data_IF_385462512979
#
_entry.id   IF_385462512979
#
_cell.length_a   1.000
_cell.length_b   1.000
_cell.length_c   1.000
_cell.angle_alpha   90.00
_cell.angle_beta   90.00
_cell.angle_gamma   90.00
#
_symmetry.space_group_name_H-M   'P 1'
#
loop_
_entity.id
_entity.type
_entity.pdbx_description
1 polymer ?
2 non-polymer ?
3 non-polymer ?
4 non-polymer ?
5 non-polymer ?
6 water ?
#
# COMPACT_ATOMS: atom_id res chain seq x y z
N UNK A 2 -12.59 -12.68 -24.35
CA UNK A 2 -13.87 -13.44 -24.63
C UNK A 2 -14.67 -14.08 -23.48
N UNK A 3 -14.17 -14.02 -22.25
CA UNK A 3 -14.90 -14.45 -21.04
C UNK A 3 -16.05 -13.45 -20.66
N UNK A 4 -17.17 -13.94 -20.16
CA UNK A 4 -18.28 -13.06 -19.82
C UNK A 4 -17.84 -12.31 -18.58
N UNK A 5 -18.46 -11.18 -18.28
CA UNK A 5 -18.00 -10.43 -17.13
C UNK A 5 -18.56 -11.17 -15.95
N UNK A 6 -19.75 -11.76 -16.14
CA UNK A 6 -20.34 -12.66 -15.12
C UNK A 6 -19.34 -13.70 -14.57
N UNK A 7 -18.62 -14.37 -15.47
CA UNK A 7 -17.59 -15.33 -15.08
C UNK A 7 -16.31 -14.72 -14.38
N UNK A 8 -15.86 -13.54 -14.81
CA UNK A 8 -14.77 -12.81 -14.13
C UNK A 8 -15.24 -12.53 -12.69
N UNK A 9 -16.44 -11.99 -12.56
CA UNK A 9 -17.00 -11.70 -11.24
C UNK A 9 -17.03 -12.93 -10.36
N UNK A 10 -17.55 -14.05 -10.86
CA UNK A 10 -17.59 -15.28 -10.06
C UNK A 10 -16.16 -15.77 -9.71
N UNK A 11 -15.24 -15.75 -10.68
CA UNK A 11 -13.88 -16.29 -10.47
C UNK A 11 -13.19 -15.44 -9.36
N UNK A 12 -13.28 -14.11 -9.44
CA UNK A 12 -12.59 -13.27 -8.47
C UNK A 12 -13.22 -13.42 -7.06
N UNK A 13 -14.55 -13.41 -6.95
CA UNK A 13 -15.27 -13.61 -5.63
C UNK A 13 -14.73 -14.87 -4.96
N UNK A 14 -14.55 -15.91 -5.80
CA UNK A 14 -14.10 -17.24 -5.36
C UNK A 14 -12.69 -17.20 -4.80
N UNK A 15 -11.81 -16.32 -5.30
CA UNK A 15 -10.47 -16.24 -4.71
C UNK A 15 -10.53 -15.76 -3.25
N UNK A 16 -11.46 -14.86 -2.94
CA UNK A 16 -11.73 -14.41 -1.57
C UNK A 16 -12.48 -15.46 -0.76
N UNK A 17 -13.50 -16.06 -1.34
CA UNK A 17 -14.21 -17.20 -0.72
C UNK A 17 -13.28 -18.30 -0.24
N UNK A 18 -12.32 -18.69 -1.09
CA UNK A 18 -11.42 -19.81 -0.81
C UNK A 18 -10.42 -19.53 0.29
N UNK A 19 -9.98 -18.29 0.44
CA UNK A 19 -9.10 -17.84 1.53
C UNK A 19 -9.90 -17.68 2.82
N UNK A 20 -11.21 -17.86 2.72
CA UNK A 20 -12.10 -17.70 3.88
C UNK A 20 -11.97 -16.33 4.50
N UNK A 21 -12.04 -15.31 3.67
CA UNK A 21 -12.10 -13.98 4.17
C UNK A 21 -13.12 -13.16 3.41
N UNK A 22 -13.26 -11.88 3.77
CA UNK A 22 -14.11 -10.96 3.12
C UNK A 22 -13.20 -9.86 2.59
N UNK A 23 -13.30 -9.61 1.29
CA UNK A 23 -12.50 -8.59 0.67
C UNK A 23 -12.90 -8.06 -0.69
N UNK A 24 -12.15 -7.06 -1.15
CA UNK A 24 -12.43 -6.40 -2.36
C UNK A 24 -11.14 -6.10 -3.11
N UNK A 25 -11.20 -6.07 -4.42
CA UNK A 25 -10.09 -5.50 -5.18
C UNK A 25 -10.66 -4.53 -6.19
N UNK A 26 -10.15 -3.31 -6.11
CA UNK A 26 -10.55 -2.27 -7.03
C UNK A 26 -9.44 -2.08 -8.08
N UNK A 27 -9.83 -2.11 -9.37
CA UNK A 27 -8.96 -1.94 -10.56
C UNK A 27 -9.33 -0.63 -11.25
N UNK A 28 -8.33 0.12 -11.70
CA UNK A 28 -8.60 1.34 -12.43
C UNK A 28 -8.02 1.30 -13.82
N UNK A 29 -8.89 1.33 -14.84
CA UNK A 29 -8.44 1.38 -16.25
C UNK A 29 -8.76 2.76 -16.78
N UNK A 30 -7.75 3.62 -16.72
CA UNK A 30 -7.86 4.97 -17.18
C UNK A 30 -8.60 5.72 -16.08
N UNK A 31 -9.82 6.18 -16.35
CA UNK A 31 -10.63 6.89 -15.34
C UNK A 31 -11.74 5.97 -14.73
N UNK A 32 -11.84 4.73 -15.21
CA UNK A 32 -12.89 3.80 -14.82
C UNK A 32 -12.48 2.88 -13.65
N UNK A 33 -13.26 2.89 -12.57
CA UNK A 33 -13.02 2.06 -11.36
C UNK A 33 -13.91 0.89 -11.38
N UNK A 34 -13.40 -0.31 -11.15
CA UNK A 34 -14.22 -1.54 -11.07
C UNK A 34 -13.89 -2.28 -9.80
N UNK A 35 -14.95 -2.76 -9.17
CA UNK A 35 -14.92 -3.37 -7.86
C UNK A 35 -15.15 -4.86 -8.06
N UNK A 36 -14.30 -5.70 -7.48
CA UNK A 36 -14.49 -7.16 -7.55
C UNK A 36 -14.32 -7.70 -6.16
N UNK A 37 -14.63 -8.98 -6.00
CA UNK A 37 -14.39 -9.61 -4.69
C UNK A 37 -15.66 -10.26 -4.19
N UNK A 38 -15.65 -10.65 -2.93
CA UNK A 38 -16.83 -11.24 -2.32
C UNK A 38 -17.48 -10.33 -1.30
N UNK A 39 -17.03 -9.08 -1.23
CA UNK A 39 -17.60 -8.13 -0.27
C UNK A 39 -17.55 -6.73 -0.84
N UNK A 40 -18.38 -6.48 -1.83
CA UNK A 40 -18.24 -5.27 -2.64
C UNK A 40 -18.37 -3.96 -1.85
N UNK A 41 -19.21 -3.93 -0.79
CA UNK A 41 -19.50 -2.74 0.04
C UNK A 41 -18.29 -2.27 0.90
N UNK A 42 -17.22 -3.05 0.95
CA UNK A 42 -15.98 -2.58 1.58
C UNK A 42 -15.40 -1.36 0.82
N UNK A 43 -15.76 -1.21 -0.45
CA UNK A 43 -15.08 -0.29 -1.39
C UNK A 43 -14.98 1.15 -0.87
N UNK A 44 -16.01 1.63 -0.13
CA UNK A 44 -16.04 3.00 0.38
C UNK A 44 -16.13 3.05 1.89
N UNK A 45 -15.80 1.97 2.59
CA UNK A 45 -15.54 2.03 4.03
C UNK A 45 -14.05 2.40 4.32
N UNK A 46 -13.84 2.98 5.49
CA UNK A 46 -12.54 3.50 5.95
C UNK A 46 -11.81 2.45 6.80
N UNK A 47 -10.53 2.22 6.52
CA UNK A 47 -9.65 1.35 7.38
C UNK A 47 -8.32 2.07 7.62
N UNK A 48 -7.55 1.64 8.61
CA UNK A 48 -6.23 2.24 8.81
C UNK A 48 -5.40 1.88 7.56
N UNK A 49 -4.48 2.76 7.12
CA UNK A 49 -3.69 2.32 5.96
C UNK A 49 -2.62 1.29 6.28
N UNK A 50 -2.32 1.19 7.58
CA UNK A 50 -1.17 0.43 8.09
C UNK A 50 0.02 0.66 7.18
N UNK A 51 0.78 -0.38 6.89
CA UNK A 51 2.06 -0.18 6.19
C UNK A 51 1.90 0.40 4.79
N UNK A 52 0.67 0.46 4.22
CA UNK A 52 0.53 1.19 2.92
C UNK A 52 1.00 2.67 3.10
N UNK A 53 0.87 3.19 4.34
CA UNK A 53 1.36 4.51 4.62
C UNK A 53 2.85 4.70 4.36
N UNK A 55 4.53 4.38 1.82
CA UNK A 55 4.75 5.02 0.53
C UNK A 55 4.68 6.53 0.70
N UNK A 56 3.66 7.03 1.44
CA UNK A 56 3.52 8.48 1.66
C UNK A 56 4.61 8.97 2.63
N UNK A 57 4.85 8.20 3.70
CA UNK A 57 5.88 8.46 4.69
C UNK A 57 7.22 8.65 3.99
N UNK A 58 7.57 7.75 3.04
CA UNK A 58 8.83 7.88 2.24
C UNK A 58 8.88 9.12 1.34
N UNK A 59 7.75 9.44 0.71
CA UNK A 59 7.62 10.62 -0.15
C UNK A 59 7.90 11.87 0.66
N UNK A 60 7.23 11.98 1.82
CA UNK A 60 7.41 13.06 2.74
C UNK A 60 8.87 13.18 3.24
N UNK A 61 9.40 12.10 3.77
CA UNK A 61 10.78 12.11 4.22
C UNK A 61 11.82 12.51 3.14
N UNK A 62 11.75 11.95 1.94
CA UNK A 62 12.75 12.29 0.95
C UNK A 62 12.60 13.73 0.48
N UNK A 63 11.37 14.18 0.26
CA UNK A 63 11.11 15.51 -0.31
C UNK A 63 11.64 16.59 0.63
N UNK A 64 11.40 16.39 1.93
CA UNK A 64 11.82 17.30 3.00
C UNK A 64 13.21 17.06 3.59
N UNK A 65 14.05 16.31 2.85
CA UNK A 65 15.49 16.05 3.13
C UNK A 65 15.71 15.42 4.54
N UNK A 66 14.85 14.49 4.86
CA UNK A 66 14.97 13.83 6.17
C UNK A 66 15.71 12.50 6.09
N UNK A 67 16.13 12.08 4.87
CA UNK A 67 16.86 10.83 4.63
C UNK A 67 17.27 10.90 3.20
N UNK A 68 18.13 10.01 2.76
CA UNK A 68 18.42 9.85 1.32
C UNK A 68 18.19 8.41 0.95
N UNK A 69 18.18 8.12 -0.35
CA UNK A 69 17.93 6.75 -0.78
C UNK A 69 19.00 5.77 -0.38
N UNK A 70 20.21 6.24 -0.07
CA UNK A 70 21.33 5.34 0.25
C UNK A 70 21.75 5.34 1.76
N UNK A 71 21.12 6.21 2.53
CA UNK A 71 21.39 6.34 3.96
C UNK A 71 21.04 5.03 4.67
N UNK A 72 21.93 4.60 5.55
CA UNK A 72 21.73 3.35 6.24
C UNK A 72 21.13 3.63 7.64
N UNK A 73 19.89 3.25 7.90
CA UNK A 73 19.31 3.39 9.25
C UNK A 73 19.88 2.19 10.08
N UNK A 74 20.70 2.51 11.08
CA UNK A 74 21.25 1.60 12.10
C UNK A 74 20.18 0.86 12.90
N UNK A 75 20.32 -0.43 13.03
CA UNK A 75 19.59 -1.14 14.04
C UNK A 75 20.16 -0.74 15.41
N UNK A 76 19.31 -0.41 16.38
CA UNK A 76 19.85 -0.02 17.66
C UNK A 76 20.34 -1.24 18.55
N UNK A 77 20.04 -2.47 18.14
CA UNK A 77 20.44 -3.62 18.90
C UNK A 77 19.38 -4.13 19.85
N UNK A 78 18.23 -3.46 19.95
CA UNK A 78 17.15 -3.95 20.84
C UNK A 78 16.39 -5.04 20.08
N UNK A 79 15.79 -6.01 20.79
CA UNK A 79 15.06 -7.14 20.12
C UNK A 79 13.85 -6.57 19.33
N UNK A 80 13.54 -7.16 18.20
CA UNK A 80 12.48 -6.61 17.36
C UNK A 80 11.47 -7.69 17.23
N UNK A 81 10.24 -7.33 16.86
CA UNK A 81 9.19 -8.35 16.67
C UNK A 81 9.54 -9.48 15.67
N UNK A 82 10.40 -9.24 14.66
CA UNK A 82 10.90 -10.27 13.66
C UNK A 82 12.41 -10.18 13.51
N UNK A 83 13.12 -11.29 13.38
CA UNK A 83 14.58 -11.17 13.34
C UNK A 83 15.14 -10.58 12.04
N UNK A 85 14.37 -7.79 10.82
CA UNK A 85 14.46 -6.39 11.20
C UNK A 85 15.69 -6.03 12.01
N UNK A 86 16.35 -7.02 12.63
CA UNK A 86 17.54 -6.78 13.48
C UNK A 86 18.82 -6.60 12.63
N UNK A 87 18.80 -5.60 11.76
CA UNK A 87 19.89 -5.29 10.86
C UNK A 87 19.71 -3.82 10.46
N UNK A 88 20.75 -3.28 9.88
CA UNK A 88 20.78 -1.93 9.35
C UNK A 88 20.23 -1.94 7.91
N UNK A 89 19.49 -0.90 7.57
CA UNK A 89 18.85 -0.91 6.26
C UNK A 89 18.57 0.47 5.69
N UNK A 90 18.45 0.49 4.36
CA UNK A 90 17.93 1.65 3.60
C UNK A 90 16.39 1.73 3.73
N UNK A 91 15.81 2.89 3.40
CA UNK A 91 14.36 3.01 3.29
C UNK A 91 13.81 1.96 2.32
N UNK A 92 14.51 1.75 1.18
CA UNK A 92 14.11 0.75 0.19
C UNK A 92 13.97 -0.68 0.76
N UNK A 93 15.03 -1.14 1.43
CA UNK A 93 15.08 -2.41 2.16
C UNK A 93 13.98 -2.48 3.23
N UNK A 94 13.80 -1.36 3.94
CA UNK A 94 12.78 -1.28 4.97
C UNK A 94 11.43 -1.34 4.29
N UNK A 95 11.31 -0.84 3.06
CA UNK A 95 10.02 -0.91 2.39
C UNK A 95 9.67 -2.35 2.07
N UNK A 96 10.67 -3.14 1.63
CA UNK A 96 10.43 -4.54 1.18
C UNK A 96 10.11 -5.44 2.39
N UNK A 97 10.73 -5.12 3.49
CA UNK A 97 10.59 -5.89 4.69
C UNK A 97 9.44 -5.35 5.55
N UNK A 98 8.83 -4.26 5.08
CA UNK A 98 7.84 -3.56 5.88
C UNK A 98 8.32 -3.30 7.34
N UNK A 99 9.62 -2.94 7.48
CA UNK A 99 10.26 -2.59 8.79
C UNK A 99 9.75 -1.23 9.45
N UNK A 100 8.68 -1.34 10.23
CA UNK A 100 8.09 -0.20 10.91
C UNK A 100 9.05 0.67 11.76
N UNK A 101 10.02 0.06 12.45
CA UNK A 101 10.88 0.98 13.25
C UNK A 101 11.76 1.94 12.36
N UNK A 102 12.13 1.53 11.16
CA UNK A 102 12.77 2.48 10.28
C UNK A 102 11.85 3.64 9.91
N UNK A 103 10.63 3.26 9.58
CA UNK A 103 9.63 4.21 9.16
C UNK A 103 9.17 5.07 10.34
N UNK A 104 9.28 4.55 11.55
CA UNK A 104 8.98 5.40 12.72
C UNK A 104 10.13 6.36 12.96
N UNK A 105 11.36 5.90 12.72
CA UNK A 105 12.50 6.82 12.75
C UNK A 105 12.26 7.98 11.73
N UNK A 106 11.99 7.60 10.49
CA UNK A 106 11.66 8.61 9.51
C UNK A 106 10.50 9.56 9.95
N UNK A 107 9.47 8.99 10.59
CA UNK A 107 8.31 9.80 11.07
C UNK A 107 8.76 10.81 12.14
N UNK A 108 9.61 10.32 13.04
CA UNK A 108 10.17 11.19 14.05
C UNK A 108 11.02 12.30 13.50
N UNK A 109 11.79 12.04 12.43
CA UNK A 109 12.65 13.07 11.85
C UNK A 109 11.76 14.18 11.23
N UNK A 110 10.72 13.74 10.54
CA UNK A 110 9.79 14.61 9.88
C UNK A 110 9.08 15.49 10.93
N UNK A 111 8.59 14.86 11.99
CA UNK A 111 7.94 15.61 13.12
C UNK A 111 6.42 15.79 12.94
N UNK A 112 5.68 15.75 14.06
CA UNK A 112 4.21 15.81 14.06
C UNK A 112 3.62 16.95 13.17
N UNK A 113 4.06 18.18 13.43
CA UNK A 113 3.73 19.38 12.66
C UNK A 113 3.93 19.27 11.13
N UNK A 114 5.17 19.00 10.68
CA UNK A 114 5.42 18.81 9.27
C UNK A 114 4.62 17.64 8.71
N UNK A 115 4.49 16.55 9.47
CA UNK A 115 3.71 15.37 9.01
C UNK A 115 2.23 15.78 8.73
N UNK A 116 1.63 16.51 9.68
CA UNK A 116 0.22 16.94 9.56
C UNK A 116 -0.06 17.78 8.31
N UNK A 117 0.82 18.75 8.06
CA UNK A 117 0.80 19.61 6.90
C UNK A 117 1.03 18.88 5.55
N UNK A 118 1.87 17.84 5.52
CA UNK A 118 2.10 17.15 4.26
C UNK A 118 0.93 16.22 3.92
N UNK A 119 0.33 15.69 5.00
CA UNK A 119 -0.82 14.79 4.92
C UNK A 119 -2.10 15.54 4.60
N UNK A 120 -2.41 16.69 5.23
CA UNK A 120 -3.46 17.67 4.68
C UNK A 120 -3.11 18.05 3.23
N UNK A 121 -1.85 18.38 2.92
CA UNK A 121 -1.52 18.84 1.54
C UNK A 121 -1.77 17.76 0.50
N UNK A 122 -1.55 16.51 0.87
CA UNK A 122 -1.66 15.48 -0.13
C UNK A 122 -3.10 15.00 -0.22
N UNK A 123 -3.93 15.34 0.76
CA UNK A 123 -5.36 14.94 0.73
C UNK A 123 -5.39 13.41 0.75
N UNK A 124 -4.80 12.83 1.80
CA UNK A 124 -4.69 11.37 1.89
C UNK A 124 -5.72 10.88 2.90
N UNK A 125 -6.63 10.00 2.47
CA UNK A 125 -7.65 9.45 3.30
C UNK A 125 -8.45 10.54 3.99
N UNK A 126 -8.72 10.35 5.30
CA UNK A 126 -9.42 11.35 6.15
C UNK A 126 -8.47 12.46 6.61
N UNK A 127 -7.17 12.32 6.27
CA UNK A 127 -6.14 13.37 6.51
C UNK A 127 -5.88 13.69 8.03
N UNK A 128 -6.46 12.93 8.99
CA UNK A 128 -6.21 13.25 10.40
C UNK A 128 -5.07 12.36 10.99
N UNK A 129 -3.98 12.98 11.45
CA UNK A 129 -2.91 12.20 12.13
C UNK A 129 -2.86 12.27 13.68
N UNK A 130 -3.72 13.12 14.29
CA UNK A 130 -3.82 13.24 15.78
C UNK A 130 -2.50 13.71 16.39
N UNK A 131 -2.06 13.12 17.49
CA UNK A 131 -0.98 13.74 18.27
C UNK A 131 0.27 12.84 18.38
N UNK A 132 0.16 11.62 17.88
CA UNK A 132 1.24 10.64 18.01
C UNK A 132 1.94 10.43 16.64
N UNK A 133 3.10 11.04 16.44
CA UNK A 133 3.75 11.05 15.12
C UNK A 133 4.21 9.66 14.55
N UNK A 134 4.27 8.67 15.42
CA UNK A 134 4.96 7.41 15.17
C UNK A 134 4.05 6.16 15.12
N UNK A 135 2.72 6.32 15.25
CA UNK A 135 1.79 5.20 15.09
C UNK A 135 0.38 5.57 14.49
N UNK A 136 0.24 6.77 13.93
CA UNK A 136 -1.07 7.27 13.48
C UNK A 136 -1.63 6.47 12.32
N UNK A 137 -0.71 5.96 11.50
CA UNK A 137 -1.07 5.09 10.39
C UNK A 137 -1.35 3.63 10.82
N UNK A 138 -1.10 3.25 12.08
CA UNK A 138 -1.31 1.90 12.55
C UNK A 138 -2.53 1.71 13.40
N UNK A 139 -2.88 2.69 14.21
CA UNK A 139 -3.97 2.41 15.16
C UNK A 139 -5.01 3.52 15.10
N UNK A 140 -5.00 4.26 14.01
CA UNK A 140 -5.79 5.49 13.92
C UNK A 140 -5.06 6.72 14.48
N UNK A 141 -5.60 7.93 14.27
CA UNK A 141 -6.97 8.16 13.71
C UNK A 141 -6.99 8.23 12.18
N UNK A 142 -5.82 8.06 11.51
CA UNK A 142 -5.75 8.15 10.06
C UNK A 142 -6.40 6.88 9.51
N UNK A 143 -7.28 7.09 8.54
CA UNK A 143 -8.12 6.06 7.90
C UNK A 143 -8.27 6.46 6.43
N UNK A 144 -8.45 5.46 5.56
CA UNK A 144 -8.58 5.68 4.12
C UNK A 144 -9.47 4.56 3.61
N UNK A 145 -10.22 4.83 2.54
CA UNK A 145 -11.03 3.80 1.89
C UNK A 145 -10.23 3.11 0.74
N UNK A 146 -10.68 1.92 0.32
CA UNK A 146 -10.04 1.26 -0.83
C UNK A 146 -10.10 2.03 -2.16
N UNK A 147 -11.15 2.83 -2.35
CA UNK A 147 -11.23 3.74 -3.51
C UNK A 147 -10.14 4.81 -3.46
N UNK A 148 -10.02 5.48 -2.31
CA UNK A 148 -9.00 6.49 -2.12
C UNK A 148 -7.63 5.85 -2.29
N UNK A 149 -7.46 4.60 -1.83
CA UNK A 149 -6.15 3.95 -1.90
C UNK A 149 -5.81 3.73 -3.34
N UNK A 150 -6.76 3.22 -4.15
CA UNK A 150 -6.41 2.99 -5.58
C UNK A 150 -6.14 4.32 -6.31
N UNK A 151 -6.88 5.37 -5.95
CA UNK A 151 -6.67 6.72 -6.53
C UNK A 151 -5.35 7.33 -6.13
N UNK A 152 -4.89 7.05 -4.90
CA UNK A 152 -3.57 7.43 -4.50
C UNK A 152 -2.48 6.65 -5.36
N UNK A 153 -2.66 5.35 -5.57
CA UNK A 153 -1.76 4.60 -6.41
C UNK A 153 -1.73 5.07 -7.83
N UNK A 154 -2.88 5.56 -8.31
CA UNK A 154 -3.03 6.05 -9.68
C UNK A 154 -2.21 7.32 -9.80
N UNK A 155 -2.42 8.21 -8.85
CA UNK A 155 -1.59 9.40 -8.76
C UNK A 155 -0.07 9.13 -8.70
N UNK A 156 0.36 8.13 -7.92
CA UNK A 156 1.81 7.94 -7.75
C UNK A 156 2.37 7.36 -9.06
N UNK A 157 1.65 6.37 -9.59
CA UNK A 157 1.98 5.72 -10.82
C UNK A 157 2.19 6.69 -11.99
N UNK A 158 1.37 7.74 -12.01
CA UNK A 158 1.38 8.78 -13.05
C UNK A 158 2.14 10.08 -12.65
N UNK A 159 2.81 10.03 -11.51
CA UNK A 159 3.55 11.18 -11.00
C UNK A 159 2.72 12.43 -10.75
N UNK A 160 1.45 12.28 -10.39
CA UNK A 160 0.60 13.47 -10.17
C UNK A 160 0.56 13.97 -8.71
N UNK A 161 1.26 13.32 -7.80
CA UNK A 161 1.21 13.82 -6.43
C UNK A 161 2.06 15.11 -6.29
N UNK A 162 1.78 15.94 -5.24
CA UNK A 162 2.50 17.21 -5.07
C UNK A 162 3.92 17.08 -4.33
N UNK A 163 4.81 16.37 -5.03
CA UNK A 163 6.19 16.12 -4.66
C UNK A 163 7.01 16.23 -5.94
N UNK A 164 8.31 16.49 -5.83
CA UNK A 164 9.18 16.59 -7.02
C UNK A 164 9.01 15.27 -7.81
N UNK A 165 9.03 15.36 -9.13
CA UNK A 165 9.10 14.14 -9.95
C UNK A 165 10.18 13.18 -9.39
N UNK A 166 11.35 13.70 -9.04
CA UNK A 166 12.47 12.84 -8.63
C UNK A 166 12.14 12.08 -7.31
N UNK A 167 11.46 12.72 -6.35
CA UNK A 167 10.99 12.07 -5.13
C UNK A 167 10.07 10.86 -5.48
N UNK A 168 9.17 11.07 -6.44
CA UNK A 168 8.20 10.07 -6.84
C UNK A 168 8.89 8.87 -7.50
N UNK A 169 9.92 9.12 -8.33
CA UNK A 169 10.68 8.02 -9.00
C UNK A 169 11.47 7.20 -7.98
N UNK A 170 12.02 7.88 -6.98
CA UNK A 170 12.81 7.21 -5.97
C UNK A 170 11.97 6.21 -5.13
N UNK A 171 10.74 6.63 -4.77
CA UNK A 171 9.83 5.83 -3.98
C UNK A 171 9.30 4.71 -4.83
N UNK A 172 9.05 4.98 -6.11
CA UNK A 172 8.60 3.95 -7.05
C UNK A 172 9.69 2.84 -7.27
N UNK A 173 10.97 3.17 -7.49
CA UNK A 173 12.09 2.16 -7.47
C UNK A 173 12.00 1.21 -6.20
N UNK A 174 11.50 1.71 -5.04
CA UNK A 174 11.34 0.92 -3.79
C UNK A 174 10.21 -0.13 -3.82
N UNK A 175 9.35 -0.04 -4.83
CA UNK A 175 8.05 -0.70 -4.78
C UNK A 175 7.91 -1.94 -5.67
N UNK A 176 8.94 -2.27 -6.44
CA UNK A 176 8.89 -3.36 -7.42
C UNK A 176 8.85 -4.67 -6.65
N UNK A 177 7.76 -5.43 -6.75
CA UNK A 177 7.65 -6.71 -6.02
C UNK A 177 7.53 -7.95 -6.92
N UNK A 178 7.20 -7.75 -8.20
CA UNK A 178 7.01 -8.88 -9.11
C UNK A 178 7.13 -8.42 -10.56
N UNK A 179 7.84 -9.26 -11.30
CA UNK A 179 7.96 -9.19 -12.74
C UNK A 179 7.24 -10.47 -13.23
N UNK A 180 6.22 -10.35 -14.10
CA UNK A 180 5.52 -11.55 -14.59
C UNK A 180 5.16 -11.33 -16.07
N UNK A 181 5.89 -12.05 -16.95
CA UNK A 181 5.80 -11.95 -18.43
C UNK A 181 5.90 -10.58 -19.04
N UNK A 182 6.95 -9.84 -18.68
CA UNK A 182 7.15 -8.50 -19.25
C UNK A 182 6.33 -7.38 -18.60
N UNK A 183 5.40 -7.75 -17.71
CA UNK A 183 4.69 -6.81 -16.79
C UNK A 183 5.44 -6.72 -15.47
N UNK A 184 5.38 -5.53 -14.89
CA UNK A 184 5.99 -5.29 -13.59
C UNK A 184 4.91 -4.90 -12.60
N UNK A 185 4.94 -5.51 -11.42
CA UNK A 185 3.99 -5.12 -10.38
C UNK A 185 4.75 -4.33 -9.30
N UNK A 186 4.39 -3.05 -9.21
CA UNK A 186 4.81 -2.10 -8.15
C UNK A 186 3.71 -1.99 -7.11
N UNK A 187 3.97 -2.24 -5.85
CA UNK A 187 2.89 -2.18 -4.85
C UNK A 187 3.43 -2.18 -3.40
N UNK A 188 2.60 -1.79 -2.41
CA UNK A 188 2.99 -1.97 -1.04
C UNK A 188 1.91 -2.68 -0.28
N UNK A 189 2.32 -3.65 0.54
CA UNK A 189 1.37 -4.38 1.39
C UNK A 189 1.06 -3.65 2.66
N UNK A 190 -0.06 -4.04 3.23
CA UNK A 190 -0.57 -3.37 4.46
C UNK A 190 -1.16 -4.43 5.33
N UNK A 191 -0.75 -4.44 6.59
CA UNK A 191 -1.35 -5.33 7.53
C UNK A 191 -1.68 -4.61 8.85
N UNK A 192 -2.95 -4.40 9.13
CA UNK A 192 -3.35 -3.66 10.35
C UNK A 192 -3.37 -4.51 11.61
N UNK A 193 -2.18 -4.81 12.15
CA UNK A 193 -2.11 -5.73 13.29
C UNK A 193 -2.62 -5.18 14.60
N UNK A 194 -2.73 -3.86 14.73
CA UNK A 194 -3.09 -3.33 16.03
C UNK A 194 -4.51 -2.83 16.11
N UNK A 195 -5.39 -3.44 15.32
CA UNK A 195 -6.76 -2.97 15.23
C UNK A 195 -7.66 -4.21 15.12
N UNK A 196 -8.90 -4.13 15.62
CA UNK A 196 -9.84 -5.28 15.47
C UNK A 196 -11.08 -4.88 14.68
N UNK A 197 -11.41 -5.60 13.59
CA UNK A 197 -10.60 -6.73 13.04
C UNK A 197 -9.41 -6.23 12.24
N UNK A 198 -8.51 -7.13 11.89
CA UNK A 198 -7.30 -6.73 11.19
C UNK A 198 -7.57 -6.49 9.72
N UNK A 199 -7.03 -5.41 9.19
CA UNK A 199 -7.12 -5.13 7.75
C UNK A 199 -5.83 -5.61 6.94
N UNK A 200 -6.01 -6.05 5.69
CA UNK A 200 -4.90 -6.38 4.85
C UNK A 200 -5.13 -5.64 3.54
N UNK A 201 -4.05 -5.11 3.00
CA UNK A 201 -4.09 -4.28 1.83
C UNK A 201 -2.97 -4.77 0.92
N UNK A 202 -3.14 -4.67 -0.38
CA UNK A 202 -2.00 -4.61 -1.32
C UNK A 202 -2.40 -3.57 -2.34
N UNK A 203 -1.67 -2.46 -2.34
CA UNK A 203 -2.00 -1.30 -3.16
C UNK A 203 -0.83 -1.04 -4.15
N UNK A 204 -1.14 -0.89 -5.43
CA UNK A 204 -0.09 -0.54 -6.37
C UNK A 204 -0.66 -0.38 -7.75
N UNK A 205 0.12 -0.81 -8.73
CA UNK A 205 -0.30 -0.75 -10.10
C UNK A 205 0.46 -1.78 -10.91
N UNK A 206 -0.10 -2.21 -12.05
CA UNK A 206 0.68 -3.04 -12.98
C UNK A 206 1.20 -2.12 -14.07
N UNK A 207 2.48 -2.22 -14.37
CA UNK A 207 3.05 -1.54 -15.54
C UNK A 207 3.19 -2.55 -16.65
N UNK A 208 2.35 -2.42 -17.68
CA UNK A 208 2.29 -3.45 -18.71
C UNK A 208 3.50 -3.40 -19.64
N UNK A 209 3.76 -4.47 -20.45
CA UNK A 209 4.87 -4.51 -21.46
C UNK A 209 5.07 -3.16 -22.21
N UNK A 210 3.96 -2.46 -22.47
CA UNK A 210 3.87 -1.29 -23.35
C UNK A 210 3.68 0.08 -22.69
N UNK A 211 3.87 0.16 -21.37
CA UNK A 211 3.65 1.41 -20.63
C UNK A 211 2.27 1.82 -20.11
N UNK A 212 1.18 1.14 -20.50
CA UNK A 212 -0.13 1.34 -19.77
C UNK A 212 0.13 0.89 -18.32
N UNK A 213 -0.44 1.66 -17.40
CA UNK A 213 -0.32 1.41 -15.97
C UNK A 213 -1.72 1.23 -15.37
N UNK A 214 -1.97 0.09 -14.74
CA UNK A 214 -3.30 -0.26 -14.21
C UNK A 214 -3.25 -0.31 -12.68
N UNK A 215 -3.68 0.76 -12.05
CA UNK A 215 -3.66 0.76 -10.58
C UNK A 215 -4.69 -0.21 -9.99
N UNK A 216 -4.38 -0.69 -8.80
CA UNK A 216 -5.30 -1.55 -8.07
C UNK A 216 -5.16 -1.40 -6.54
N UNK A 217 -6.19 -1.83 -5.82
CA UNK A 217 -6.06 -1.88 -4.36
C UNK A 217 -6.90 -2.99 -3.92
N UNK A 218 -6.26 -3.99 -3.32
CA UNK A 218 -6.91 -5.11 -2.68
C UNK A 218 -7.08 -4.72 -1.21
N UNK A 219 -8.21 -5.08 -0.67
CA UNK A 219 -8.50 -4.81 0.76
C UNK A 219 -9.29 -5.98 1.34
N UNK A 220 -8.75 -6.66 2.35
CA UNK A 220 -9.46 -7.79 3.02
C UNK A 220 -9.30 -7.81 4.56
N UNK A 221 -10.01 -8.72 5.20
CA UNK A 221 -9.88 -8.91 6.64
C UNK A 221 -8.83 -10.07 6.84
N UNK A 222 -7.76 -9.83 7.62
CA UNK A 222 -6.80 -10.87 8.01
C UNK A 222 -7.42 -11.60 9.20
N UNK A 223 -7.57 -12.91 9.08
CA UNK A 223 -8.16 -13.77 10.15
C UNK A 223 -7.02 -14.38 11.00
N UNK A 224 -7.30 -14.72 12.28
CA UNK A 224 -6.34 -15.46 13.18
C UNK A 224 -5.49 -16.51 12.36
N UNK A 225 -4.16 -16.32 12.36
CA UNK A 225 -3.22 -17.12 11.55
C UNK A 225 -3.48 -17.36 10.05
N UNK A 226 -3.72 -16.33 9.24
CA UNK A 226 -3.57 -16.39 7.79
C UNK A 226 -2.19 -15.85 7.55
N UNK A 227 -1.53 -16.18 6.45
CA UNK A 227 -0.22 -15.50 6.19
C UNK A 227 -0.28 -14.33 5.16
N UNK A 228 0.76 -13.47 5.21
CA UNK A 228 0.73 -12.24 4.49
C UNK A 228 0.54 -12.38 2.99
N UNK A 229 1.05 -13.48 2.48
CA UNK A 229 1.18 -13.64 1.06
C UNK A 229 -0.20 -14.03 0.43
N UNK A 230 -1.22 -14.34 1.23
CA UNK A 230 -2.55 -14.48 0.63
C UNK A 230 -2.94 -13.17 -0.12
N UNK A 231 -2.48 -12.03 0.40
CA UNK A 231 -2.81 -10.75 -0.20
C UNK A 231 -2.29 -10.68 -1.62
N UNK A 232 -1.01 -10.98 -1.76
CA UNK A 232 -0.33 -11.11 -3.06
C UNK A 232 -1.00 -12.13 -4.00
N UNK A 233 -1.28 -13.31 -3.44
CA UNK A 233 -1.78 -14.43 -4.20
C UNK A 233 -3.11 -14.14 -4.83
N UNK A 234 -3.97 -13.45 -4.06
CA UNK A 234 -5.27 -13.12 -4.52
C UNK A 234 -5.15 -12.01 -5.52
N UNK A 235 -4.28 -11.04 -5.24
CA UNK A 235 -4.11 -9.93 -6.16
C UNK A 235 -3.68 -10.47 -7.53
N UNK A 236 -2.72 -11.40 -7.49
CA UNK A 236 -2.15 -11.96 -8.73
C UNK A 236 -3.14 -12.82 -9.49
N UNK A 237 -3.97 -13.59 -8.77
CA UNK A 237 -5.00 -14.43 -9.41
C UNK A 237 -6.03 -13.58 -10.15
N UNK A 238 -6.43 -12.47 -9.49
CA UNK A 238 -7.39 -11.55 -10.01
C UNK A 238 -6.87 -10.82 -11.23
N UNK A 239 -5.70 -10.20 -11.06
CA UNK A 239 -5.02 -9.56 -12.18
C UNK A 239 -4.84 -10.46 -13.44
N UNK A 240 -4.46 -11.73 -13.25
CA UNK A 240 -4.35 -12.69 -14.37
C UNK A 240 -5.72 -13.08 -14.93
N UNK A 241 -6.66 -13.39 -14.03
CA UNK A 241 -7.99 -13.61 -14.46
C UNK A 241 -8.56 -12.48 -15.36
N UNK A 242 -8.26 -11.22 -15.09
CA UNK A 242 -8.74 -10.14 -15.95
C UNK A 242 -7.81 -9.87 -17.09
N UNK A 243 -6.80 -10.71 -17.31
CA UNK A 243 -5.82 -10.48 -18.39
C UNK A 243 -4.98 -9.19 -18.23
N UNK A 244 -4.88 -8.66 -17.01
CA UNK A 244 -4.10 -7.46 -16.77
C UNK A 244 -2.61 -7.81 -16.70
N UNK A 245 -2.29 -8.98 -16.14
CA UNK A 245 -0.95 -9.58 -16.20
C UNK A 245 -1.06 -11.00 -16.76
#
# INVERSE_FOLDING_TARGET
>A
MHISSQQHEKAIKSYFDEAQTQGVIIIKEGKNLSTYGNALARANKEYVPASTFXMLNALIGLENHKATTNEIFKWDGKKRTYPXWEKDMTLGEAMALSAVPVYQELARRTGLELMQKEVKRVNFGNTNIGTQVDNFWLVGPLKITPVQEVNFADDLAHNRLPFKLETQEEVKKMLLIKEVNGSKIYAKSGWGMGVTPQVGWLTGWVEQANGKKIPFSLNLEMKEGMSGSIRNEITYKSLENLGII
#
